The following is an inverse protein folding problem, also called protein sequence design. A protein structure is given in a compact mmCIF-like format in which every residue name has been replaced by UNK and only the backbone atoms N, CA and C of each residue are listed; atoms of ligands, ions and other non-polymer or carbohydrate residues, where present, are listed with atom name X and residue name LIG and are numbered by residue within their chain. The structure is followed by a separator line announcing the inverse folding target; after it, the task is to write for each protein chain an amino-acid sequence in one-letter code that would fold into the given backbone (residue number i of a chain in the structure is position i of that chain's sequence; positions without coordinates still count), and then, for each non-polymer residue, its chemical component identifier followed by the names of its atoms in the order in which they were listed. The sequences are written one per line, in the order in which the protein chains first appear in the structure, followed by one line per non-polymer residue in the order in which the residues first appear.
data_IF_916323157970
#
_entry.id   IF_916323157970
#
_cell.length_a   1.000
_cell.length_b   1.000
_cell.length_c   1.000
_cell.angle_alpha   90.00
_cell.angle_beta   90.00
_cell.angle_gamma   90.00
#
_symmetry.space_group_name_H-M   'P 1'
#
loop_
_entity.id
_entity.type
_entity.pdbx_description
1 polymer ?
#
# COMPACT_ATOMS: atom_id res chain seq x y z
N UNK A 1 -5.12 10.18 1.21
CA UNK A 1 -6.42 9.93 3.01
C UNK A 1 -5.87 8.11 2.81
N UNK A 2 -6.04 7.77 4.19
CA UNK A 2 -5.61 6.49 4.49
C UNK A 2 -5.82 5.13 3.49
N UNK A 3 -5.16 4.38 3.25
CA UNK A 3 -5.14 3.41 2.86
C UNK A 3 -6.21 2.54 2.65
N UNK A 4 -6.88 2.03 1.69
CA UNK A 4 -7.91 1.01 2.28
C UNK A 4 -7.34 -0.44 2.51
N UNK A 5 -8.38 -0.43 3.47
CA UNK A 5 -8.28 -1.83 4.51
C UNK A 5 -8.47 -3.16 3.53
N UNK A 6 -9.51 -3.15 2.57
CA UNK A 6 -9.28 -4.16 1.74
C UNK A 6 -9.46 -4.04 0.19
N UNK A 7 -8.82 -4.90 -0.85
CA UNK A 7 -8.70 -4.80 -1.87
C UNK A 7 -10.22 -4.69 -2.33
N UNK A 8 -10.57 -3.88 -3.63
CA UNK A 8 -11.57 -3.20 -3.98
C UNK A 8 -12.10 -4.55 -4.85
N UNK A 9 -11.42 -5.29 -5.73
CA UNK A 9 -11.60 -5.95 -6.57
C UNK A 9 -11.92 -7.56 -5.70
N UNK A 10 -11.28 -8.20 -5.02
CA UNK A 10 -11.04 -9.31 -4.53
C UNK A 10 -11.49 -9.57 -3.03
N UNK A 11 -11.72 -8.37 -2.26
CA UNK A 11 -11.64 -8.48 -0.80
C UNK A 11 -10.07 -9.16 0.06
N UNK A 12 -9.58 -9.14 -0.42
CA UNK A 12 -8.52 -9.63 0.39
C UNK A 12 -7.88 -8.00 1.67
N UNK A 13 -7.43 -8.21 2.81
CA UNK A 13 -7.02 -7.54 2.93
C UNK A 13 -5.70 -7.18 2.89
N UNK A 14 -5.64 -5.68 2.47
CA UNK A 14 -4.35 -4.85 2.22
C UNK A 14 -3.68 -4.03 3.00
N UNK A 15 -4.79 -3.38 3.61
CA UNK A 15 -4.03 -2.30 4.78
C UNK A 15 -3.27 -3.04 5.56
N UNK A 16 -2.89 -4.22 6.02
CA UNK A 16 -1.78 -4.53 7.43
C UNK A 16 -0.23 -4.54 6.56
N UNK A 17 -0.37 -4.55 5.33
CA UNK A 17 0.83 -4.82 4.34
C UNK A 17 1.29 -3.01 4.22
N UNK A 18 0.32 -2.56 4.42
CA UNK A 18 0.73 -0.84 4.49
C UNK A 18 2.47 -0.26 4.77
N UNK A 19 2.20 -0.41 5.77
CA UNK A 19 3.39 0.26 6.86
C UNK A 19 4.40 0.09 6.42
N UNK A 20 4.78 -1.75 5.69
CA UNK A 20 6.06 -2.60 5.94
C UNK A 20 6.37 -2.05 4.51
N UNK A 21 5.65 -2.16 3.13
CA UNK A 21 5.45 -1.67 2.04
C UNK A 21 5.95 -0.32 1.67
N UNK A 22 5.72 0.43 2.76
CA UNK A 22 5.87 2.09 2.73
C UNK A 22 7.45 2.06 3.24
N UNK A 23 7.80 1.49 4.02
CA UNK A 23 9.11 1.99 4.57
C UNK A 23 9.77 1.21 3.31
N UNK A 24 9.94 -0.06 2.94
CA UNK A 24 11.05 -1.05 2.31
C UNK A 24 10.85 -0.33 1.28
N UNK A 25 9.51 0.17 0.12
CA UNK A 25 9.26 0.37 -1.60
C UNK A 25 9.52 1.48 -1.97
N UNK A 26 9.06 2.27 -0.75
CA UNK A 26 8.79 4.01 -0.72
C UNK A 26 9.54 4.77 -0.64
N UNK A 27 9.63 4.78 0.72
CA UNK A 27 11.37 5.23 1.75
C UNK A 27 12.30 4.97 1.59
N UNK A 28 12.35 3.37 1.44
CA UNK A 28 13.25 2.18 1.30
C UNK A 28 13.80 2.67 -0.69
N UNK A 29 15.08 1.70 -0.77
CA UNK A 29 15.54 1.60 -2.11
C UNK A 29 14.87 0.14 -2.45
N UNK A 30 14.18 -0.39 -2.17
CA UNK A 30 13.82 -1.61 -2.38
C UNK A 30 12.84 -1.93 -3.57
N UNK A 31 12.76 -2.64 -4.55
CA UNK A 31 12.13 -2.76 -5.75
C UNK A 31 10.76 -3.22 -5.01
N UNK A 32 9.31 -2.44 -5.51
CA UNK A 32 8.18 -2.67 -5.23
C UNK A 32 7.76 -3.93 -5.38
N UNK A 33 7.94 -4.82 -6.34
CA UNK A 33 7.20 -5.73 -6.64
C UNK A 33 8.13 -7.06 -5.75
N UNK A 34 9.27 -7.22 -5.60
CA UNK A 34 10.24 -8.28 -4.70
C UNK A 34 9.37 -7.70 -3.32
N UNK A 35 9.29 -6.40 -2.99
CA UNK A 35 8.34 -6.26 -1.16
C UNK A 35 7.58 -6.93 -1.39
N UNK A 36 6.72 -6.55 -2.56
CA UNK A 36 5.34 -7.49 -2.73
C UNK A 36 4.69 -8.55 -2.99
N UNK A 37 5.88 -9.34 -3.45
CA UNK A 37 6.22 -11.22 -3.49
C UNK A 37 6.47 -11.29 -2.20
N UNK A 38 7.36 -10.91 -1.29
CA UNK A 38 7.74 -11.48 -0.06
C UNK A 38 6.78 -11.04 0.86
N UNK A 39 6.13 -9.78 1.07
CA UNK A 39 4.45 -9.77 1.72
C UNK A 39 3.34 -10.67 1.12
N UNK A 40 3.93 -11.49 0.81
CA UNK A 40 1.99 -12.39 0.19
C UNK A 40 1.84 -12.29 -0.68
N UNK A 41 1.50 -10.62 -1.16
CA UNK A 41 0.56 -9.60 -2.34
C UNK A 41 0.69 -10.68 -3.69
N UNK A 42 0.18 -11.52 -4.12
CA UNK A 42 1.11 -11.80 -5.72
C UNK A 42 -0.53 -11.17 -6.57
N UNK A 43 -1.57 -11.16 -6.12
CA UNK A 43 -2.39 -10.58 -7.02
C UNK A 43 -2.08 -9.36 -7.72
N UNK A 44 -2.24 -9.08 -9.03
CA UNK A 44 -2.28 -7.86 -9.43
C UNK A 44 -3.00 -6.76 -8.99
N UNK A 45 -4.32 -7.71 -8.77
CA UNK A 45 -5.77 -6.64 -8.66
C UNK A 45 -5.46 -5.91 -6.64
N UNK A 46 -4.51 -6.46 -5.84
CA UNK A 46 -3.86 -6.27 -4.87
C UNK A 46 -2.84 -5.76 -4.78
N UNK A 47 -2.21 -5.69 -5.61
CA UNK A 47 -0.47 -5.17 -5.84
C UNK A 47 -0.94 -3.36 -6.12
N UNK A 48 -1.74 -3.44 -6.98
CA UNK A 48 -2.37 -1.77 -7.49
C UNK A 48 -2.84 -1.30 -6.39
N UNK A 49 -3.91 -1.69 -5.05
CA UNK A 49 -4.13 -0.80 -3.98
C UNK A 49 -2.55 -0.15 -3.49
N UNK A 50 -1.41 -1.15 -3.11
CA UNK A 50 -0.59 -0.28 -2.74
C UNK A 50 0.40 0.41 -3.49
N UNK A 51 0.73 0.02 -4.61
CA UNK A 51 1.34 0.41 -5.34
C UNK A 51 0.76 1.87 -6.17
N UNK A 52 -0.09 2.02 -6.37
CA UNK A 52 -0.42 3.44 -6.44
C UNK A 52 -1.04 3.97 -5.73
N UNK A 53 -1.04 4.20 -4.26
CA UNK A 53 -1.47 4.55 -3.39
C UNK A 53 -0.86 5.88 -3.08
N UNK A 54 -2.02 7.25 -2.52
CA UNK A 54 -0.91 8.31 -1.97
C UNK A 54 -1.55 8.98 -1.02
N UNK A 55 -0.59 8.57 0.32
CA UNK A 55 -1.46 9.07 1.27
C UNK A 55 -1.59 10.24 1.25
N UNK A 56 -2.68 11.29 1.68
CA UNK A 56 -2.93 12.57 2.16
C UNK A 56 -3.12 13.00 3.21
N UNK A 57 -3.35 12.22 3.76
CA UNK A 57 -3.81 12.41 5.55
C UNK A 57 -2.91 13.46 6.18
N UNK A 58 -1.60 13.63 6.04
CA UNK A 58 -0.69 14.23 6.52
C UNK A 58 -0.65 15.64 6.21
N UNK A 59 -1.35 15.92 4.71
CA UNK A 59 -1.26 17.28 3.64
C UNK A 59 -2.85 17.85 4.10
N UNK A 60 -3.85 16.61 4.18
CA UNK A 60 -5.27 17.35 4.87
C UNK A 60 -5.55 17.58 5.91
N UNK A 61 -5.22 16.80 6.80
CA UNK A 61 -5.53 17.26 8.40
C UNK A 61 -4.89 18.25 9.15
N UNK A 62 -4.13 19.39 8.58
CA UNK A 62 -3.75 20.84 8.98
C UNK A 62 -5.07 22.07 8.62
N UNK A 63 -5.84 21.34 7.59
CA UNK A 63 -6.80 21.95 6.93
C UNK A 63 -8.05 22.01 7.80
N UNK A 64 -8.24 20.71 8.60
CA UNK A 64 -9.62 20.77 9.21
C UNK A 64 -9.72 20.83 10.49
#
# INVERSE_FOLDING_TARGET
MMVPVRCFTCGNVVGEHWEEFKARAREGDEDPAEVLDELGVERACCRRMLVSHKDLVDIVSPYQ
#
